data_IF_908141040294
#
_entry.id   IF_908141040294
#
_cell.length_a   1.000
_cell.length_b   1.000
_cell.length_c   1.000
_cell.angle_alpha   90.00
_cell.angle_beta   90.00
_cell.angle_gamma   90.00
#
_symmetry.space_group_name_H-M   'P 1'
#
loop_
_entity.id
_entity.type
_entity.pdbx_description
1 polymer ?
#
# COMPACT_ATOMS: atom_id res chain seq x y z
N UNK A 1 3.60 22.38 3.21
CA UNK A 1 3.01 21.01 3.99
C UNK A 1 4.50 19.92 4.57
N UNK A 2 3.60 19.82 5.68
CA UNK A 2 4.95 18.61 6.30
C UNK A 2 5.33 17.16 5.05
N UNK A 3 3.95 16.75 5.02
CA UNK A 3 3.69 15.24 3.87
C UNK A 3 2.66 15.32 3.36
N UNK A 4 2.08 14.23 2.53
CA UNK A 4 0.42 13.99 1.89
C UNK A 4 0.33 13.01 1.99
N UNK A 5 -0.05 12.27 2.87
CA UNK A 5 0.12 10.87 3.30
C UNK A 5 -1.11 10.09 3.70
N UNK A 6 -1.35 8.72 2.69
CA UNK A 6 -2.15 8.16 3.26
C UNK A 6 -2.29 7.29 4.46
N UNK A 7 -3.73 7.48 5.36
CA UNK A 7 -3.73 7.08 5.99
C UNK A 7 -5.02 5.71 6.23
N UNK A 8 -4.94 4.56 6.98
CA UNK A 8 -5.47 3.73 6.89
C UNK A 8 -6.09 3.38 8.79
N UNK A 9 -7.05 3.69 8.63
CA UNK A 9 -7.55 3.04 9.91
C UNK A 9 -8.05 1.44 10.27
N UNK A 10 -7.07 0.75 10.11
CA UNK A 10 -7.05 -0.51 10.94
C UNK A 10 -8.23 -1.10 11.55
N UNK A 11 -7.99 0.15 12.85
CA UNK A 11 -9.23 -0.38 14.21
C UNK A 11 -9.62 0.76 14.28
N UNK A 12 -10.20 1.17 15.98
CA UNK A 12 -10.91 2.29 16.20
C UNK A 12 -9.42 2.85 17.17
N UNK A 13 -8.48 1.89 17.90
CA UNK A 13 -7.73 2.24 17.96
C UNK A 13 -6.68 2.12 17.36
N UNK A 14 -6.42 1.76 16.26
CA UNK A 14 -4.99 1.87 15.08
C UNK A 14 -4.97 2.64 13.75
N UNK A 15 -4.04 2.80 13.56
CA UNK A 15 -3.97 4.06 12.29
C UNK A 15 -2.97 3.47 11.64
N UNK A 16 -2.53 3.24 10.39
CA UNK A 16 -1.09 2.59 9.66
C UNK A 16 -1.58 4.29 8.65
N UNK A 17 -0.16 4.92 8.97
CA UNK A 17 0.28 6.61 7.99
C UNK A 17 1.29 6.08 7.08
N UNK A 18 1.25 6.02 6.14
CA UNK A 18 1.85 5.39 4.79
C UNK A 18 2.85 7.05 4.58
N UNK A 19 3.87 7.27 4.86
CA UNK A 19 4.55 8.76 4.90
C UNK A 19 5.50 8.64 3.68
N UNK A 20 6.10 9.94 3.32
CA UNK A 20 7.16 9.95 2.08
C UNK A 20 8.68 9.60 2.98
N UNK A 21 8.62 10.56 4.26
CA UNK A 21 9.84 10.36 4.89
C UNK A 21 9.85 10.47 6.48
N UNK A 22 10.80 10.99 7.24
CA UNK A 22 10.71 10.58 8.67
C UNK A 22 10.34 12.16 9.23
N UNK A 23 10.01 12.93 8.61
CA UNK A 23 9.88 14.49 8.99
C UNK A 23 8.24 14.38 9.40
N UNK A 24 7.47 13.74 8.59
CA UNK A 24 5.93 13.38 9.40
C UNK A 24 6.24 12.56 10.52
N UNK A 25 6.84 11.52 10.74
CA UNK A 25 6.94 10.16 11.67
C UNK A 25 7.40 11.46 13.10
N UNK A 26 8.31 12.15 12.66
CA UNK A 26 8.83 13.22 14.41
C UNK A 26 7.79 14.24 14.54
N UNK A 27 6.99 15.00 13.61
CA UNK A 27 6.17 15.36 13.79
C UNK A 27 4.78 14.99 14.73
N UNK A 28 4.41 13.72 14.47
CA UNK A 28 3.48 13.39 14.99
C UNK A 28 3.68 12.37 16.25
N UNK A 29 5.16 12.10 16.30
CA UNK A 29 5.99 11.92 17.75
C UNK A 29 5.82 13.46 18.50
N UNK A 30 6.02 14.67 18.12
CA UNK A 30 6.06 15.85 18.97
C UNK A 30 4.23 15.82 19.52
N UNK A 31 4.18 15.98 18.75
CA UNK A 31 2.71 16.23 19.17
C UNK A 31 2.01 15.37 20.08
N UNK A 32 2.11 14.10 19.95
CA UNK A 32 1.77 13.01 20.82
C UNK A 32 2.69 13.74 22.25
N UNK A 33 3.81 13.63 22.26
CA UNK A 33 4.34 13.89 23.48
C UNK A 33 3.75 15.28 23.62
N UNK A 34 4.16 16.73 23.33
CA UNK A 34 3.31 17.89 23.63
C UNK A 34 1.96 17.74 24.61
N UNK A 35 1.06 16.85 23.95
CA UNK A 35 -0.31 17.05 24.40
C UNK A 35 -0.98 15.80 25.06
N UNK A 36 0.13 14.48 25.47
CA UNK A 36 0.05 14.09 26.50
C UNK A 36 -0.75 12.92 26.14
N UNK A 37 -0.86 12.32 25.00
CA UNK A 37 -1.39 11.61 24.60
C UNK A 37 -1.06 10.25 24.65
N UNK A 38 -2.22 9.44 25.18
CA UNK A 38 -1.54 7.86 25.15
C UNK A 38 -1.82 7.34 23.70
N UNK A 39 -0.80 7.47 22.83
CA UNK A 39 -0.78 6.76 21.94
C UNK A 39 1.09 6.19 21.58
N UNK A 40 1.02 5.11 20.87
CA UNK A 40 2.04 4.71 20.61
C UNK A 40 2.57 5.17 19.52
N UNK A 41 3.81 5.29 18.97
CA UNK A 41 3.88 6.08 17.14
C UNK A 41 5.72 5.42 17.26
N UNK A 42 4.79 4.89 16.20
CA UNK A 42 6.94 3.73 15.70
C UNK A 42 6.76 3.01 14.34
N UNK A 43 7.14 2.96 13.64
CA UNK A 43 7.57 2.24 12.31
C UNK A 43 7.25 1.04 12.39
N UNK A 44 6.08 0.03 12.30
CA UNK A 44 5.76 -1.00 12.08
C UNK A 44 6.41 -1.88 10.94
N UNK A 45 6.56 -2.95 11.26
CA UNK A 45 7.01 -4.25 10.09
C UNK A 45 6.19 -4.36 9.09
N UNK A 46 5.87 -3.67 8.62
CA UNK A 46 5.08 -3.07 7.28
C UNK A 46 5.50 -3.19 6.09
N UNK A 47 5.52 -3.95 5.24
CA UNK A 47 6.07 -3.50 3.88
C UNK A 47 4.93 -3.22 2.56
N UNK A 48 4.93 -2.36 2.05
CA UNK A 48 3.89 -1.91 0.90
C UNK A 48 4.32 -2.26 -0.28
N UNK A 49 3.45 -3.45 -0.84
CA UNK A 49 4.07 -3.85 -2.28
C UNK A 49 2.67 -3.65 -3.54
N UNK A 50 3.28 -2.52 -4.19
CA UNK A 50 1.90 -2.20 -5.13
C UNK A 50 1.71 -3.02 -6.58
N UNK A 51 0.77 -2.98 -6.78
CA UNK A 51 0.45 -4.22 -8.36
C UNK A 51 -0.50 -2.73 -8.84
N UNK A 52 0.37 -2.22 -10.10
CA UNK A 52 -0.08 -0.98 -10.66
C UNK A 52 -0.30 -1.48 -12.45
N UNK A 53 -1.12 -0.62 -12.97
CA UNK A 53 -1.09 -1.18 -14.62
C UNK A 53 -2.42 -1.47 -14.91
N UNK A 54 -2.75 -1.56 -16.12
CA UNK A 54 -4.14 -1.69 -16.69
C UNK A 54 -4.46 -2.95 -16.76
N UNK A 55 -4.38 -4.05 -16.26
CA UNK A 55 -4.45 -5.55 -15.99
C UNK A 55 -3.90 -5.24 -14.53
N UNK A 56 -3.86 -4.74 -13.52
CA UNK A 56 -3.83 -5.02 -12.06
C UNK A 56 -5.12 -5.24 -11.10
N UNK A 57 -6.15 -5.63 -11.88
CA UNK A 57 -7.31 -5.76 -11.60
C UNK A 57 -7.55 -7.43 -11.45
N UNK A 58 -6.69 -7.79 -12.86
CA UNK A 58 -6.48 -9.00 -13.41
C UNK A 58 -5.50 -9.71 -12.55
N UNK A 59 -4.70 -9.55 -12.11
CA UNK A 59 -3.33 -9.96 -12.01
C UNK A 59 -3.53 -10.20 -10.29
N UNK A 60 -4.07 -8.96 -9.73
CA UNK A 60 -5.17 -8.88 -7.72
C UNK A 60 -6.08 -10.13 -8.06
N UNK A 61 -7.02 -10.43 -8.97
CA UNK A 61 -7.63 -11.23 -8.85
C UNK A 61 -7.21 -12.88 -8.77
N UNK A 62 -6.21 -12.85 -9.79
CA UNK A 62 -5.27 -14.46 -9.62
C UNK A 62 -4.85 -14.60 -8.59
N UNK A 63 -4.17 -14.25 -7.47
CA UNK A 63 -3.65 -14.25 -6.32
C UNK A 63 -4.50 -14.22 -4.98
N UNK A 64 -5.40 -12.87 -5.22
CA UNK A 64 -6.24 -12.95 -4.25
C UNK A 64 -7.86 -13.02 -4.13
N UNK A 65 -8.00 -13.62 -5.34
CA UNK A 65 -9.55 -13.97 -5.78
C UNK A 65 -10.41 -12.92 -6.07
N UNK A 66 -11.12 -13.32 -7.11
CA UNK A 66 -12.38 -11.94 -8.03
C UNK A 66 -12.86 -11.12 -6.73
N UNK A 67 -13.30 -11.12 -5.51
CA UNK A 67 -13.55 -10.24 -4.36
C UNK A 67 -13.04 -8.88 -4.54
N UNK A 68 -11.15 -8.87 -4.72
CA UNK A 68 -10.62 -8.13 -4.78
C UNK A 68 -11.19 -6.63 -6.15
N UNK A 69 -11.48 -7.25 -6.64
CA UNK A 69 -12.02 -6.25 -7.77
C UNK A 69 -13.56 -5.13 -7.38
N UNK A 70 -14.17 -5.95 -6.38
CA UNK A 70 -15.11 -5.19 -5.75
C UNK A 70 -14.60 -3.66 -4.69
N UNK A 71 -13.36 -4.19 -4.44
CA UNK A 71 -13.03 -2.75 -3.30
C UNK A 71 -13.11 -1.60 -4.75
N UNK A 72 -13.86 -0.32 -3.56
CA UNK A 72 -13.91 0.67 -4.43
C UNK A 72 -12.47 1.68 -4.41
N UNK A 73 -12.78 2.56 -5.04
CA UNK A 73 -11.16 3.38 -4.77
C UNK A 73 -10.84 4.02 -3.45
N UNK A 74 -9.97 3.95 -2.68
CA UNK A 74 -9.62 4.10 -1.53
C UNK A 74 -10.25 3.56 -0.44
N UNK A 75 -10.65 2.49 -0.49
CA UNK A 75 -10.85 1.29 0.33
C UNK A 75 -9.71 0.29 0.32
N UNK A 76 -9.70 -0.25 1.58
CA UNK A 76 -8.85 -1.78 1.87
C UNK A 76 -9.86 -3.05 1.76
N UNK A 77 -9.36 -3.78 2.07
CA UNK A 77 -10.12 -5.50 2.62
C UNK A 77 -9.13 -6.49 2.66
N UNK A 78 -9.38 -7.19 3.59
CA UNK A 78 -8.93 -8.10 4.06
C UNK A 78 -8.89 -9.69 3.52
N UNK A 79 -7.86 -9.73 2.75
CA UNK A 79 -7.67 -11.52 1.86
C UNK A 79 -7.00 -12.02 2.13
N UNK A 80 -7.24 -13.46 1.87
CA UNK A 80 -6.45 -14.81 2.14
C UNK A 80 -5.55 -14.95 1.44
N UNK A 81 -3.97 -14.81 1.84
CA UNK A 81 -2.86 -15.60 1.17
C UNK A 81 -2.06 -16.70 1.66
N UNK A 82 -1.94 -17.41 1.23
CA UNK A 82 -1.09 -18.59 1.85
C UNK A 82 -1.51 -18.99 3.02
N UNK A 83 -3.14 -18.72 4.06
CA UNK A 83 -3.42 -18.99 5.04
C UNK A 83 -3.15 -17.59 5.93
N UNK A 84 -2.48 -16.57 5.47
CA UNK A 84 -2.49 -15.23 6.23
C UNK A 84 -3.26 -14.43 5.34
N UNK A 85 -3.90 -13.36 6.51
CA UNK A 85 -5.09 -12.62 6.05
C UNK A 85 -3.82 -11.09 5.88
N UNK A 86 -4.01 -11.13 4.36
CA UNK A 86 -3.49 -9.93 3.91
C UNK A 86 -4.85 -8.26 3.89
N UNK A 87 -3.75 -7.05 4.26
CA UNK A 87 -4.28 -6.20 3.94
C UNK A 87 -4.41 -5.63 2.17
N UNK A 88 -5.40 -6.06 1.32
CA UNK A 88 -5.24 -5.02 0.21
C UNK A 88 -5.79 -3.79 0.03
N UNK A 89 -5.31 -2.30 0.12
CA UNK A 89 -6.16 -1.39 -0.29
C UNK A 89 -6.33 -0.91 -2.21
N UNK A 90 -7.24 -0.57 -2.16
CA UNK A 90 -7.56 0.10 -3.69
C UNK A 90 -6.70 1.58 -3.92
N UNK A 91 -5.25 1.40 -4.08
CA UNK A 91 -4.61 2.77 -3.91
C UNK A 91 -3.64 2.42 -5.01
N UNK A 92 -3.17 3.69 -5.60
CA UNK A 92 -2.32 3.88 -6.34
C UNK A 92 -1.82 4.87 -6.96
N UNK A 93 -0.13 4.66 -7.53
CA UNK A 93 0.71 5.90 -7.64
C UNK A 93 0.37 6.12 -9.56
N UNK A 94 -0.71 5.20 -10.19
CA UNK A 94 -0.74 5.81 -11.14
C UNK A 94 -1.99 5.76 -11.94
N UNK A 95 -2.00 6.84 -12.57
CA UNK A 95 -3.92 7.03 -13.42
C UNK A 95 -4.50 5.57 -13.85
N UNK A 96 -3.58 4.69 -13.93
CA UNK A 96 -4.16 3.26 -14.77
C UNK A 96 -5.13 2.37 -13.70
N UNK A 97 -4.57 3.10 -12.45
CA UNK A 97 -5.24 2.52 -11.22
C UNK A 97 -4.48 1.25 -10.88
N UNK A 98 -4.89 0.56 -9.26
CA UNK A 98 -3.61 -0.41 -8.90
C UNK A 98 -4.64 -0.76 -7.90
N UNK A 99 -3.93 -1.33 -7.34
CA UNK A 99 -3.72 -2.36 -5.48
C UNK A 99 -2.31 -1.77 -4.81
N UNK A 100 -2.33 -1.85 -3.39
CA UNK A 100 -1.63 -1.54 -2.29
C UNK A 100 -1.60 -2.98 -1.43
N UNK A 101 -0.30 -4.00 -1.81
CA UNK A 101 -0.92 -4.72 -0.26
C UNK A 101 0.30 -4.91 0.53
N UNK A 102 -0.20 -4.56 1.53
CA UNK A 102 0.37 -4.25 3.22
C UNK A 102 0.70 -5.59 3.74
N UNK A 103 2.33 -6.08 3.67
CA UNK A 103 2.94 -7.09 3.84
C UNK A 103 3.15 -7.14 5.31
N UNK A 104 2.49 -7.84 6.31
CA UNK A 104 2.66 -7.48 7.50
C UNK A 104 4.11 -8.57 7.68
N UNK A 105 5.32 -8.43 8.68
CA UNK A 105 6.63 -9.31 8.80
C UNK A 105 7.17 -9.26 6.94
N UNK A 106 8.49 -10.05 6.79
CA UNK A 106 9.46 -10.49 6.56
C UNK A 106 9.28 -11.62 5.77
N UNK A 107 8.43 -12.82 6.35
CA UNK A 107 8.82 -13.76 5.32
C UNK A 107 7.26 -14.40 4.66
N UNK A 108 6.44 -13.23 4.21
CA UNK A 108 5.58 -13.69 2.93
C UNK A 108 6.17 -12.70 1.65
N UNK A 109 6.70 -11.51 2.20
CA UNK A 109 6.86 -11.07 0.91
C UNK A 109 7.59 -11.27 -0.32
N UNK A 110 8.55 -12.21 -0.35
CA UNK A 110 9.58 -13.01 -1.49
C UNK A 110 7.86 -14.43 -1.54
N UNK A 111 7.18 -14.74 -1.06
CA UNK A 111 6.13 -15.60 -1.56
C UNK A 111 5.43 -14.65 -2.20
N UNK A 112 4.65 -13.59 -1.85
CA UNK A 112 3.87 -12.21 -2.64
C UNK A 112 4.48 -11.95 -4.09
N UNK A 113 5.80 -11.74 -4.02
CA UNK A 113 6.32 -11.43 -5.50
C UNK A 113 6.19 -12.16 -6.31
N UNK A 114 6.49 -13.89 -5.93
CA UNK A 114 6.75 -14.96 -6.57
C UNK A 114 5.90 -15.24 -7.25
N UNK A 115 4.69 -14.92 -6.41
CA UNK A 115 3.41 -15.82 -6.68
C UNK A 115 2.78 -14.54 -7.39
N UNK A 116 2.83 -13.05 -8.18
CA UNK A 116 2.38 -12.68 -8.60
C UNK A 116 3.19 -12.51 -9.63
N UNK A 117 4.47 -12.80 -9.83
CA UNK A 117 5.34 -12.83 -10.97
C UNK A 117 4.59 -13.82 -11.83
N UNK A 118 4.59 -15.29 -11.07
CA UNK A 118 4.21 -16.51 -11.50
C UNK A 118 2.38 -16.30 -12.07
N UNK A 119 1.56 -15.39 -11.73
CA UNK A 119 0.62 -15.25 -12.08
C UNK A 119 0.34 -14.51 -13.13
N UNK A 120 1.58 -13.68 -13.58
CA UNK A 120 1.60 -12.74 -14.48
C UNK A 120 2.38 -12.69 -15.31
N UNK A 121 3.07 -13.78 -15.84
CA UNK A 121 3.69 -14.26 -16.64
C UNK A 121 3.26 -13.75 -18.44
N UNK A 122 2.10 -14.09 -18.48
CA UNK A 122 0.78 -13.84 -20.13
C UNK A 122 0.61 -12.59 -19.76
N UNK A 123 0.60 -11.88 -18.59
CA UNK A 123 -0.18 -10.81 -18.64
C UNK A 123 1.16 -9.63 -18.73
N UNK A 124 2.61 -9.88 -19.05
CA UNK A 124 3.66 -9.02 -19.69
C UNK A 124 3.91 -8.33 -18.09
N UNK A 125 4.04 -8.91 -16.75
CA UNK A 125 4.32 -8.52 -15.88
C UNK A 125 6.06 -8.14 -15.38
N UNK A 126 6.39 -7.40 -14.56
CA UNK A 126 7.85 -6.44 -14.92
C UNK A 126 7.72 -6.11 -13.16
N UNK A 127 9.07 -6.08 -12.86
CA UNK A 127 9.46 -5.32 -11.77
C UNK A 127 9.35 -3.71 -11.85
N UNK A 128 8.66 -3.13 -11.11
CA UNK A 128 8.44 -1.53 -11.40
C UNK A 128 9.21 -0.98 -10.11
N UNK A 129 9.67 0.35 -10.59
CA UNK A 129 9.43 1.57 -9.34
C UNK A 129 8.67 2.69 -9.77
N UNK A 130 8.78 3.38 -8.56
CA UNK A 130 8.25 4.65 -8.64
C UNK A 130 8.35 5.33 -9.95
N UNK A 131 7.14 5.73 -10.92
CA UNK A 131 7.60 5.88 -11.87
C UNK A 131 7.13 7.67 -11.83
N UNK A 132 8.01 8.33 -11.67
CA UNK A 132 8.16 9.79 -11.73
C UNK A 132 7.24 10.40 -13.28
N UNK A 133 7.76 10.30 -14.62
CA UNK A 133 7.06 10.82 -15.45
C UNK A 133 5.44 10.12 -15.61
N UNK A 134 4.50 9.09 -15.18
CA UNK A 134 3.53 8.67 -14.78
C UNK A 134 2.61 9.60 -14.18
N UNK A 135 3.21 9.76 -12.58
CA UNK A 135 2.82 10.51 -11.33
C UNK A 135 2.78 12.35 -12.43
N UNK A 136 3.55 12.87 -13.15
CA UNK A 136 3.49 14.17 -13.61
C UNK A 136 2.47 14.42 -14.54
N UNK A 137 2.35 12.94 -15.25
CA UNK A 137 0.93 12.58 -16.13
C UNK A 137 -0.63 12.42 -15.63
N UNK A 138 -0.06 11.82 -14.47
CA UNK A 138 -1.19 11.61 -13.68
C UNK A 138 -1.46 12.93 -13.06
N UNK A 139 -0.91 13.75 -12.57
CA UNK A 139 -1.12 15.37 -12.12
C UNK A 139 -1.15 14.87 -10.33
N UNK A 140 -0.33 14.27 -10.13
CA UNK A 140 -0.05 14.24 -8.48
C UNK A 140 0.77 14.95 -7.98
N UNK A 141 0.84 15.61 -6.84
CA UNK A 141 1.86 17.17 -6.40
C UNK A 141 2.70 16.07 -5.98
N UNK A 142 3.70 16.48 -5.67
CA UNK A 142 4.99 15.73 -5.25
C UNK A 142 5.76 17.00 -4.18
N UNK A 143 5.46 16.32 -2.77
CA UNK A 143 6.45 17.05 -2.20
C UNK A 143 8.11 16.62 -2.31
N UNK A 144 9.10 17.39 -2.25
CA UNK A 144 10.23 17.64 -1.81
C UNK A 144 11.18 18.43 -0.89
#
# INVERSE_FOLDING_TARGET
>A
AVNDPVCLKISDDRYWVSIADSDLLFWVKGLAYGLRLDVLVDEPDVSPLAIQGPLANELAARVFGDKVKDLKFFRYGHFDFMGHDMIVARSGYSKQGGFEVYVEGSDLGMPLWNALMEAGKDLDVHAGCPNLIERIEGGFEIYV
#
